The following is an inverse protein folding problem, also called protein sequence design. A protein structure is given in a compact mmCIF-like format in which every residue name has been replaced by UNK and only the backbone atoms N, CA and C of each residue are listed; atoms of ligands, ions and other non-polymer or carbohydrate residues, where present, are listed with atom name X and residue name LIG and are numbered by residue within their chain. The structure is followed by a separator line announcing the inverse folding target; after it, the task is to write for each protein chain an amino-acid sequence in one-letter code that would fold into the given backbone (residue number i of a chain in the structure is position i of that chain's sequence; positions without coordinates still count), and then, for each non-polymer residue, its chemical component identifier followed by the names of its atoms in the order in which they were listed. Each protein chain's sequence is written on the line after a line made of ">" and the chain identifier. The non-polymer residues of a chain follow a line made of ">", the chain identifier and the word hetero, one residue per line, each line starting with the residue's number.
data_IF_636397859230
#
_entry.id   IF_636397859230
#
_cell.length_a   1.000
_cell.length_b   1.000
_cell.length_c   1.000
_cell.angle_alpha   90.00
_cell.angle_beta   90.00
_cell.angle_gamma   90.00
#
_symmetry.space_group_name_H-M   'P 1'
#
loop_
_entity.id
_entity.type
_entity.pdbx_description
1 polymer ?
#
# COMPACT_ATOMS: atom_id res chain seq x y z
N UNK A 1 -10.02 10.64 -6.09
CA UNK A 1 -11.19 10.75 -5.49
C UNK A 1 -11.77 9.46 -5.69
N UNK A 2 -11.68 8.64 -6.63
CA UNK A 2 -11.57 7.00 -6.34
C UNK A 2 -11.05 6.29 -5.41
N UNK A 3 -10.14 6.90 -4.89
CA UNK A 3 -9.71 6.30 -3.23
C UNK A 3 -11.08 6.42 -2.45
N UNK A 4 -10.90 7.64 -2.30
CA UNK A 4 -11.85 8.07 -1.15
C UNK A 4 -13.53 7.66 -1.53
N UNK A 5 -13.68 7.49 -2.30
CA UNK A 5 -15.10 6.50 -2.45
C UNK A 5 -15.23 5.60 -2.05
N UNK A 6 -13.82 4.59 -3.01
CA UNK A 6 -13.58 2.94 -2.55
C UNK A 6 -13.70 3.22 -0.58
N UNK A 7 -13.61 3.36 -0.03
CA UNK A 7 -13.30 3.26 1.54
C UNK A 7 -13.60 4.23 2.28
N UNK A 8 -14.79 5.30 1.41
CA UNK A 8 -15.56 6.00 2.51
C UNK A 8 -14.46 6.86 3.44
N UNK A 9 -14.02 7.82 3.07
CA UNK A 9 -12.74 8.10 3.64
C UNK A 9 -13.46 9.74 4.54
N UNK A 10 -14.46 10.04 3.88
CA UNK A 10 -14.90 11.49 4.09
C UNK A 10 -14.06 12.58 3.91
N UNK A 11 -12.91 12.00 3.02
CA UNK A 11 -11.66 13.62 2.89
C UNK A 11 -11.08 13.73 4.87
N UNK A 12 -11.70 12.68 5.67
CA UNK A 12 -10.82 13.68 6.96
C UNK A 12 -9.94 12.45 7.31
N UNK A 13 -8.31 12.82 7.34
CA UNK A 13 -7.44 12.15 7.92
C UNK A 13 -7.09 11.90 9.40
N UNK A 14 -6.77 10.24 9.71
CA UNK A 14 -6.81 9.52 11.10
C UNK A 14 -6.34 10.55 11.93
N UNK A 15 -6.43 10.87 13.15
CA UNK A 15 -6.15 11.56 14.24
C UNK A 15 -4.10 11.59 14.02
N UNK A 16 -4.23 13.18 14.48
CA UNK A 16 -2.30 13.47 14.55
C UNK A 16 -1.49 12.94 12.90
N UNK A 17 -2.11 12.50 12.07
CA UNK A 17 -1.69 12.58 10.48
C UNK A 17 -1.50 14.52 10.42
N UNK A 18 0.01 14.20 9.83
CA UNK A 18 0.32 16.09 9.69
C UNK A 18 0.95 15.70 8.29
N UNK A 19 0.48 14.91 7.58
CA UNK A 19 1.36 14.47 6.13
C UNK A 19 0.46 15.14 5.35
N UNK A 20 0.32 16.50 4.88
CA UNK A 20 -0.84 17.22 3.92
C UNK A 20 0.03 17.12 2.62
N UNK A 21 1.36 16.77 2.46
CA UNK A 21 1.68 16.37 1.06
C UNK A 21 2.56 15.43 1.05
N UNK A 22 3.41 14.72 -0.13
CA UNK A 22 4.03 13.66 -0.50
C UNK A 22 5.14 14.10 -1.66
N UNK A 23 5.99 13.42 -1.22
CA UNK A 23 7.39 14.26 -2.30
C UNK A 23 7.41 13.08 -2.78
N UNK A 24 7.77 13.48 -4.65
CA UNK A 24 7.63 11.86 -5.58
C UNK A 24 9.15 12.15 -6.21
N UNK A 25 10.06 11.78 -5.66
CA UNK A 25 11.39 11.38 -5.89
C UNK A 25 12.24 10.24 -7.33
N UNK A 26 12.51 10.93 -8.15
CA UNK A 26 12.15 9.97 -9.49
C UNK A 26 13.94 10.29 -9.68
N UNK A 27 14.43 9.01 -9.90
CA UNK A 27 15.95 8.97 -10.43
C UNK A 27 16.03 8.52 -11.69
N UNK A 28 16.42 8.80 -12.64
CA UNK A 28 16.47 8.73 -14.24
C UNK A 28 16.63 7.05 -14.69
N UNK A 29 17.29 6.16 -13.58
CA UNK A 29 17.61 4.98 -14.10
C UNK A 29 17.67 4.31 -12.87
N UNK A 30 17.48 2.92 -12.90
CA UNK A 30 17.72 1.98 -12.07
C UNK A 30 19.02 1.62 -11.05
N UNK A 31 20.21 2.34 -11.73
CA UNK A 31 21.19 2.09 -11.69
C UNK A 31 21.40 3.68 -10.50
N UNK A 32 21.44 4.61 -10.89
CA UNK A 32 21.26 5.67 -10.27
C UNK A 32 20.27 5.70 -8.78
N UNK A 33 18.87 4.90 -8.92
CA UNK A 33 18.19 4.52 -8.10
C UNK A 33 19.10 3.82 -7.23
N UNK A 34 19.53 2.59 -7.54
CA UNK A 34 20.57 2.05 -6.82
C UNK A 34 21.64 2.19 -5.91
N UNK A 35 22.51 3.20 -6.54
CA UNK A 35 23.41 3.63 -6.06
C UNK A 35 22.83 4.68 -4.90
N UNK A 36 22.45 5.90 -5.22
CA UNK A 36 22.34 7.09 -4.72
C UNK A 36 20.77 6.97 -3.23
N UNK A 37 19.96 6.50 -3.82
CA UNK A 37 18.88 5.92 -2.70
C UNK A 37 18.80 5.62 -1.89
N UNK A 38 19.95 4.90 -1.42
CA UNK A 38 19.91 3.88 -0.39
C UNK A 38 20.81 4.87 1.02
N UNK A 39 22.10 5.64 0.30
CA UNK A 39 22.78 6.98 0.54
C UNK A 39 21.79 7.85 1.22
N UNK A 40 20.76 8.61 0.58
CA UNK A 40 20.33 9.76 0.58
C UNK A 40 18.93 9.36 1.22
N UNK A 41 18.41 8.50 1.57
CA UNK A 41 17.21 8.23 2.09
C UNK A 41 16.82 6.77 3.26
N UNK A 42 18.16 6.45 3.05
CA UNK A 42 18.07 5.27 4.00
C UNK A 42 17.42 3.77 3.88
N UNK A 43 16.95 3.75 2.63
CA UNK A 43 16.10 3.09 2.11
C UNK A 43 16.74 1.50 1.72
N UNK A 44 15.88 0.34 1.47
CA UNK A 44 16.42 -0.66 0.16
C UNK A 44 16.25 -0.40 -0.92
N UNK A 45 16.62 -0.93 -2.42
CA UNK A 45 17.05 -0.61 -3.78
C UNK A 45 16.84 -1.77 -4.33
N UNK A 46 16.70 -2.84 -3.55
CA UNK A 46 16.29 -4.43 -4.47
C UNK A 46 15.12 -4.64 -5.19
N UNK A 47 13.93 -3.13 -5.25
CA UNK A 47 12.65 -2.58 -5.37
C UNK A 47 12.33 -2.15 -6.88
N UNK A 48 11.24 -1.46 -7.00
CA UNK A 48 10.73 -0.74 -7.98
C UNK A 48 11.08 0.69 -7.54
N UNK A 49 11.00 0.76 -6.23
CA UNK A 49 10.70 2.23 -5.71
C UNK A 49 9.74 1.87 -4.43
N UNK A 50 9.93 2.70 -3.24
CA UNK A 50 9.86 2.50 -1.94
C UNK A 50 9.08 4.10 -1.58
N UNK A 51 7.63 3.64 -0.66
CA UNK A 51 7.16 5.03 0.25
C UNK A 51 7.73 4.93 1.44
N UNK A 52 8.44 5.97 2.13
CA UNK A 52 8.79 6.22 2.81
C UNK A 52 7.99 7.01 3.76
N UNK A 53 7.04 6.59 4.56
CA UNK A 53 6.37 7.35 5.55
C UNK A 53 6.83 8.60 6.40
N UNK A 54 7.90 8.18 7.45
CA UNK A 54 8.21 8.94 8.45
C UNK A 54 7.82 8.70 9.80
N UNK A 55 7.43 10.30 9.87
CA UNK A 55 6.60 9.99 11.48
C UNK A 55 5.68 10.73 10.81
N UNK A 56 4.21 10.46 10.93
CA UNK A 56 3.20 11.02 10.47
C UNK A 56 2.33 12.12 11.75
N UNK A 57 2.89 11.61 12.76
CA UNK A 57 2.51 12.90 14.53
C UNK A 57 3.33 13.83 14.40
N UNK A 58 4.40 13.85 13.49
CA UNK A 58 4.76 15.38 13.49
C UNK A 58 4.57 16.35 12.50
N UNK A 59 4.53 17.47 13.10
CA UNK A 59 4.24 18.54 12.35
C UNK A 59 5.29 19.09 11.10
N UNK A 60 4.60 19.05 10.03
CA UNK A 60 5.34 19.34 8.78
C UNK A 60 6.29 18.00 8.15
N UNK A 61 5.66 16.90 8.37
CA UNK A 61 5.97 15.72 7.86
C UNK A 61 5.74 15.92 6.64
N UNK A 62 6.54 15.31 6.08
CA UNK A 62 6.84 15.01 4.23
C UNK A 62 6.94 13.83 3.89
N UNK A 63 5.97 13.15 3.56
CA UNK A 63 6.74 11.56 3.47
C UNK A 63 7.24 11.45 1.64
N UNK A 64 7.68 10.41 1.47
CA UNK A 64 8.43 10.41 0.13
C UNK A 64 8.11 9.20 -0.39
N UNK A 65 7.57 9.13 -1.58
CA UNK A 65 7.86 8.27 -2.61
C UNK A 65 9.08 8.16 -3.66
N UNK A 66 9.88 7.10 -3.08
CA UNK A 66 11.36 6.98 -4.03
C UNK A 66 11.54 6.53 -5.16
N UNK A 67 11.78 6.27 -6.32
CA UNK A 67 11.56 5.83 -7.23
C UNK A 67 12.25 5.77 -8.56
N UNK A 68 12.58 5.17 -9.50
CA UNK A 68 13.11 5.47 -10.91
C UNK A 68 12.35 5.46 -12.17
N UNK A 69 12.74 6.37 -13.17
CA UNK A 69 11.77 5.92 -14.24
C UNK A 69 11.72 4.33 -14.88
N UNK A 70 10.68 4.37 -15.46
CA UNK A 70 10.26 3.13 -16.31
C UNK A 70 10.98 3.12 -17.16
N UNK A 71 11.40 2.47 -17.65
CA UNK A 71 12.53 2.05 -19.33
C UNK A 71 11.86 1.29 -20.06
N UNK A 72 10.83 1.09 -19.39
CA UNK A 72 9.72 -0.01 -21.20
C UNK A 72 9.58 0.93 -21.66
N UNK A 73 8.51 2.29 -21.41
CA UNK A 73 8.05 3.12 -22.12
C UNK A 73 8.62 4.11 -22.76
N UNK A 74 8.59 4.14 -23.92
CA UNK A 74 8.56 5.65 -24.84
C UNK A 74 8.60 6.61 -24.10
N UNK A 75 7.18 6.76 -23.51
CA UNK A 75 6.76 8.43 -22.77
C UNK A 75 7.70 8.13 -21.06
N UNK A 76 7.47 9.28 -20.50
CA UNK A 76 7.64 9.24 -19.48
C UNK A 76 6.83 9.07 -18.85
N UNK A 77 7.19 7.41 -17.76
CA UNK A 77 6.63 6.99 -16.54
C UNK A 77 7.39 6.85 -15.35
N UNK A 78 6.61 6.73 -14.21
CA UNK A 78 7.02 6.06 -12.78
C UNK A 78 6.71 4.79 -12.53
N UNK A 79 7.40 4.15 -12.19
CA UNK A 79 7.52 2.60 -11.87
C UNK A 79 6.76 2.41 -10.32
N UNK A 80 5.74 2.05 -10.29
CA UNK A 80 4.71 1.86 -9.31
C UNK A 80 4.13 3.19 -8.77
N UNK A 81 4.29 4.00 -9.86
CA UNK A 81 4.00 5.33 -8.46
C UNK A 81 2.46 5.18 -7.98
N UNK A 82 1.22 4.26 -8.84
CA UNK A 82 0.09 4.30 -8.43
C UNK A 82 -0.29 3.66 -7.38
N UNK A 83 0.87 2.68 -7.08
CA UNK A 83 0.35 1.67 -6.35
C UNK A 83 1.14 2.41 -4.90
N UNK A 84 2.35 2.62 -5.09
CA UNK A 84 2.99 3.42 -3.71
C UNK A 84 2.39 4.64 -3.38
N UNK A 85 1.80 5.54 -4.36
CA UNK A 85 0.49 6.58 -4.32
C UNK A 85 -0.90 6.25 -3.28
N UNK A 86 -1.49 4.91 -3.16
CA UNK A 86 -2.28 4.21 -2.33
C UNK A 86 -1.66 3.96 -0.75
N UNK A 87 -0.31 3.65 -0.76
CA UNK A 87 0.03 3.42 0.56
C UNK A 87 0.14 5.01 1.06
N UNK A 88 0.61 6.11 0.71
CA UNK A 88 0.23 7.28 1.00
C UNK A 88 -1.00 7.49 1.54
N UNK A 89 -1.97 7.63 0.91
CA UNK A 89 -3.43 7.53 1.12
C UNK A 89 -4.10 6.68 2.20
N UNK A 90 -3.48 5.46 1.99
CA UNK A 90 -4.29 4.33 3.01
C UNK A 90 -3.30 4.70 4.33
N UNK A 91 -2.41 5.06 4.16
CA UNK A 91 -1.76 5.77 5.91
C UNK A 91 -2.26 6.78 6.24
N UNK A 92 -2.57 8.00 5.52
CA UNK A 92 -3.03 9.23 6.00
C UNK A 92 -4.50 8.94 6.10
N UNK A 93 -5.37 8.31 5.26
CA UNK A 93 -6.68 8.26 5.66
C UNK A 93 -7.19 7.16 6.48
N UNK A 94 -6.49 6.17 6.41
CA UNK A 94 -7.73 4.71 6.84
C UNK A 94 -6.39 3.87 7.93
N UNK A 95 -4.93 4.18 8.31
CA UNK A 95 -3.84 3.79 9.19
C UNK A 95 -3.88 4.50 10.10
N UNK A 96 -3.75 4.76 11.48
CA UNK A 96 -4.06 6.02 12.70
C UNK A 96 -2.12 5.11 13.32
N UNK A 97 -1.62 6.04 13.50
CA UNK A 97 -0.08 5.66 13.51
C UNK A 97 0.98 5.61 12.31
N UNK A 98 2.19 5.11 12.19
CA UNK A 98 2.79 4.78 11.33
C UNK A 98 2.93 3.32 10.86
N UNK A 99 3.57 3.15 9.65
CA UNK A 99 3.64 1.89 9.26
C UNK A 99 4.13 0.80 10.15
N UNK A 100 5.20 1.12 10.62
CA UNK A 100 6.11 0.48 11.61
C UNK A 100 4.68 -0.30 12.69
N UNK A 101 3.94 0.97 13.19
CA UNK A 101 2.62 0.43 14.33
C UNK A 101 1.68 -0.08 13.94
N UNK A 102 1.35 0.01 12.33
CA UNK A 102 0.40 -1.11 11.64
C UNK A 102 0.87 -2.25 11.48
N UNK A 103 2.30 -2.28 11.10
CA UNK A 103 2.87 -4.00 11.29
C UNK A 103 3.06 -4.91 12.44
N UNK A 104 3.25 -4.01 13.47
CA UNK A 104 3.21 -4.56 14.87
C UNK A 104 2.11 -4.84 15.35
N UNK A 105 1.17 -3.82 15.73
CA UNK A 105 -0.17 -4.11 15.74
C UNK A 105 -1.41 -5.01 15.25
N UNK A 106 -1.27 -5.28 13.80
CA UNK A 106 -2.87 -5.60 13.33
C UNK A 106 -2.32 -6.85 12.32
N UNK A 107 -1.07 -6.60 11.82
CA UNK A 107 -0.41 -7.96 10.80
C UNK A 107 -1.42 -7.78 9.42
N UNK A 108 -1.44 -6.56 8.97
CA UNK A 108 -2.47 -5.93 7.81
C UNK A 108 -1.88 -6.38 6.52
N UNK A 109 -0.68 -7.04 6.00
CA UNK A 109 0.14 -6.91 5.04
C UNK A 109 -1.18 -7.27 3.82
N UNK A 110 -1.46 -8.23 3.97
CA UNK A 110 -2.60 -8.85 3.03
C UNK A 110 -3.61 -7.53 2.77
N UNK A 111 -4.36 -6.10 3.12
CA UNK A 111 -4.81 -4.95 3.37
C UNK A 111 -4.03 -4.25 2.45
N UNK A 112 -2.91 -3.78 3.12
CA UNK A 112 -1.32 -2.59 2.88
C UNK A 112 -1.36 -3.17 1.10
N UNK A 113 -0.78 -4.11 0.78
CA UNK A 113 -0.24 -4.51 -0.58
C UNK A 113 -1.36 -5.20 -1.55
N UNK A 114 -2.56 -6.05 -0.74
CA UNK A 114 -3.36 -6.10 -1.70
C UNK A 114 -4.93 -4.96 -1.84
N UNK A 115 -4.66 -4.01 -1.10
CA UNK A 115 -5.76 -3.06 -1.28
C UNK A 115 -4.68 -1.83 -2.41
N UNK A 116 -3.14 -1.52 -2.46
CA UNK A 116 -2.71 -1.25 -3.65
C UNK A 116 -2.57 -1.50 -4.85
N UNK A 117 -2.64 -2.95 -5.16
CA UNK A 117 -2.75 -3.58 -5.47
C UNK A 117 -4.19 -4.03 -6.79
N UNK A 118 -5.32 -3.80 -5.44
CA UNK A 118 -6.51 -3.11 -5.80
C UNK A 118 -7.13 -2.35 -6.81
N UNK A 119 -6.31 -1.10 -6.23
CA UNK A 119 -6.76 0.34 -6.70
C UNK A 119 -6.15 0.86 -7.92
N UNK A 120 -5.22 -0.25 -8.36
CA UNK A 120 -3.72 0.21 -9.46
C UNK A 120 -4.65 -0.96 -10.27
N UNK A 121 -5.03 -2.16 -10.54
CA UNK A 121 -5.76 -3.18 -11.18
C UNK A 121 -7.29 -3.17 -11.52
N UNK A 122 -7.71 -2.45 -10.34
CA UNK A 122 -9.66 -2.91 -10.45
C UNK A 122 -9.75 -4.44 -10.54
N UNK A 123 -10.52 -4.77 -11.75
CA UNK A 123 -10.88 -5.99 -12.19
C UNK A 123 -9.89 -6.86 -12.56
N UNK A 124 -8.95 -5.64 -13.37
CA UNK A 124 -8.45 -6.58 -14.74
C UNK A 124 -6.68 -7.27 -14.33
N UNK A 125 -6.29 -7.40 -12.44
CA UNK A 125 -5.41 -7.95 -12.76
C UNK A 125 -5.52 -9.54 -12.83
N UNK A 126 -5.18 -9.76 -13.94
CA UNK A 126 -5.51 -11.31 -14.82
C UNK A 126 -4.37 -12.65 -14.00
N UNK A 127 -3.17 -12.06 -14.03
CA UNK A 127 -2.41 -12.96 -13.13
C UNK A 127 -2.94 -13.64 -11.91
N UNK A 128 -3.38 -12.79 -10.78
CA UNK A 128 -4.17 -13.02 -9.63
C UNK A 128 -5.40 -13.49 -10.21
N UNK A 129 -6.15 -13.40 -10.96
CA UNK A 129 -7.62 -14.40 -11.43
C UNK A 129 -6.78 -15.40 -12.04
N UNK A 130 -6.27 -15.89 -12.56
CA UNK A 130 -5.91 -17.26 -13.02
C UNK A 130 -4.97 -18.03 -11.75
N UNK A 131 -3.90 -17.41 -11.35
CA UNK A 131 -3.65 -17.75 -9.20
C UNK A 131 -4.88 -18.37 -8.76
N UNK A 132 -5.84 -17.37 -8.79
CA UNK A 132 -7.22 -17.73 -7.64
C UNK A 132 -7.84 -19.34 -8.19
N UNK A 133 -7.92 -19.53 -9.27
CA UNK A 133 -8.00 -20.40 -9.55
C UNK A 133 -8.15 -21.73 -9.07
N UNK A 134 -6.75 -21.61 -8.19
CA UNK A 134 -5.91 -22.95 -8.22
C UNK A 134 -6.57 -23.58 -6.44
N UNK A 135 -7.49 -22.26 -5.80
CA UNK A 135 -8.12 -22.48 -4.92
C UNK A 135 -7.20 -22.80 -3.63
N UNK A 136 -5.72 -22.62 -3.49
CA UNK A 136 -4.54 -22.68 -2.74
C UNK A 136 -4.77 -22.35 -1.41
N UNK A 137 -5.08 -21.32 -1.16
CA UNK A 137 -5.11 -20.54 0.42
C UNK A 137 -6.53 -20.34 0.68
N UNK A 138 -7.03 -20.20 1.81
CA UNK A 138 -8.21 -20.01 2.52
C UNK A 138 -8.23 -18.26 2.51
N UNK A 139 -9.61 -17.51 3.21
CA UNK A 139 -8.80 -16.33 3.14
C UNK A 139 -8.91 -16.20 4.80
N UNK A 140 -8.74 -17.06 5.33
CA UNK A 140 -7.75 -16.97 6.58
C UNK A 140 -6.04 -17.07 6.52
N UNK A 141 -5.84 -17.80 5.78
CA UNK A 141 -4.23 -18.01 5.31
C UNK A 141 -4.00 -16.60 4.74
N UNK A 142 -5.02 -15.94 3.55
CA UNK A 142 -4.62 -14.49 3.20
C UNK A 142 -4.74 -13.50 4.12
N UNK A 143 -5.49 -13.85 5.88
CA UNK A 143 -5.45 -12.76 6.29
C UNK A 143 -4.03 -12.86 7.42
N UNK A 144 -3.57 -13.97 7.46
CA UNK A 144 -2.13 -13.91 8.33
C UNK A 144 -0.96 -13.74 7.41
N UNK A 145 -1.17 -13.08 5.99
CA UNK A 145 -0.41 -12.98 5.39
C UNK A 145 0.91 -12.00 6.29
N UNK A 146 2.36 -12.42 5.56
CA UNK A 146 3.45 -11.46 6.17
C UNK A 146 4.59 -11.61 5.17
N UNK A 147 4.93 -10.62 5.44
CA UNK A 147 6.37 -10.23 4.29
C UNK A 147 6.94 -11.24 3.19
N UNK A 148 7.37 -12.14 4.52
CA UNK A 148 8.48 -13.47 3.94
C UNK A 148 7.21 -14.75 3.18
N UNK A 149 6.13 -14.58 3.24
CA UNK A 149 5.08 -15.48 2.08
C UNK A 149 5.18 -15.40 0.89
N UNK A 150 6.59 -14.44 0.43
CA UNK A 150 6.20 -14.19 -1.17
C UNK A 150 5.78 -13.55 -2.08
N UNK A 151 5.83 -13.03 -2.74
CA UNK A 151 5.20 -12.28 -3.97
C UNK A 151 4.20 -12.48 -4.52
N UNK A 152 3.23 -13.93 -4.83
CA UNK A 152 2.23 -14.64 -4.95
C UNK A 152 1.46 -14.16 -3.61
N UNK A 153 1.29 -14.89 -2.10
CA UNK A 153 0.56 -14.49 -1.58
C UNK A 153 0.75 -12.96 -0.95
N UNK A 154 1.77 -12.25 -0.59
CA UNK A 154 1.55 -10.91 -0.32
C UNK A 154 0.79 -9.75 -1.68
N UNK A 155 0.43 -9.88 -2.97
CA UNK A 155 0.25 -9.17 -4.13
C UNK A 155 -0.78 -9.92 -4.70
N UNK A 156 -0.61 -10.86 -5.11
CA UNK A 156 -1.51 -11.54 -5.73
C UNK A 156 -3.15 -12.03 -5.17
N UNK A 157 -2.37 -12.76 -3.97
CA UNK A 157 -3.74 -13.12 -2.68
C UNK A 157 -4.59 -11.96 -2.35
N UNK A 158 -3.19 -11.14 -1.85
CA UNK A 158 -4.12 -9.50 -1.16
C UNK A 158 -5.08 -9.65 -1.82
N UNK A 159 -4.54 -9.07 -3.43
CA UNK A 159 -5.58 -8.39 -3.88
C UNK A 159 -6.84 -9.26 -4.36
N UNK A 160 -7.26 -10.06 -4.40
CA UNK A 160 -8.11 -11.19 -4.25
C UNK A 160 -8.33 -11.23 -3.29
N UNK A 161 -8.36 -11.14 -2.07
CA UNK A 161 -9.28 -10.85 -0.69
C UNK A 161 -9.22 -9.99 -0.30
N UNK A 162 -8.78 -8.72 -0.86
CA UNK A 162 -9.23 -7.06 -0.46
C UNK A 162 -10.67 -6.71 -1.98
N UNK A 163 -10.26 -7.46 -2.93
CA UNK A 163 -11.40 -7.16 -3.89
C UNK A 163 -12.70 -8.12 -3.75
N UNK A 164 -12.52 -9.13 -2.76
CA UNK A 164 -13.75 -10.14 -2.70
C UNK A 164 -14.15 -9.43 -1.34
N UNK A 165 -13.30 -8.78 -0.49
CA UNK A 165 -14.07 -8.29 0.80
C UNK A 165 -14.98 -6.59 0.18
N UNK A 166 -14.03 -5.92 -0.41
CA UNK A 166 -15.02 -4.75 -1.01
C UNK A 166 -16.18 -4.73 -2.07
N UNK A 167 -15.99 -6.17 -2.77
CA UNK A 167 -17.14 -6.31 -3.79
C UNK A 167 -18.59 -7.22 -3.18
N UNK A 168 -18.01 -7.54 -1.50
CA UNK A 168 -18.78 -8.82 -1.60
C UNK A 168 -19.62 -8.65 0.54
N UNK A 169 -18.40 -7.55 0.87
CA UNK A 169 -18.75 -7.27 2.05
C UNK A 169 -17.77 -6.21 2.59
N UNK A 170 -18.87 -4.79 2.11
CA UNK A 170 -18.05 -3.61 2.08
C UNK A 170 -18.20 -3.58 3.49
N UNK A 171 -19.57 -4.07 4.00
CA UNK A 171 -19.74 -3.84 5.48
C UNK A 171 -18.74 -4.50 6.42
N UNK A 172 -18.20 -4.96 6.10
CA UNK A 172 -16.95 -5.58 6.86
C UNK A 172 -15.69 -4.49 7.00
N UNK A 173 -15.47 -4.36 5.83
CA UNK A 173 -14.42 -3.28 5.32
C UNK A 173 -14.41 -1.96 5.84
N UNK A 174 -15.61 -1.49 6.04
CA UNK A 174 -16.32 -0.34 6.90
C UNK A 174 -15.82 -0.45 8.09
N UNK A 175 -16.49 -1.78 9.03
CA UNK A 175 -16.00 -2.03 10.38
C UNK A 175 -14.04 -1.79 10.32
N UNK A 176 -13.95 -3.03 9.51
CA UNK A 176 -12.19 -2.81 9.69
C UNK A 176 -11.07 -1.73 9.76
N UNK A 177 -11.53 -0.65 8.57
CA UNK A 177 -11.33 0.45 8.65
C UNK A 177 -11.85 1.23 9.77
N UNK A 178 -12.98 0.99 10.26
CA UNK A 178 -12.87 1.73 11.46
C UNK A 178 -12.53 1.96 12.89
N UNK A 179 -12.07 0.43 12.99
CA UNK A 179 -10.67 0.12 13.49
C UNK A 179 -9.53 0.52 13.70
N UNK A 180 -8.88 0.39 12.64
CA UNK A 180 -7.76 0.71 11.86
C UNK A 180 -7.70 2.30 12.33
N UNK A 181 -8.42 3.21 11.64
CA UNK A 181 -8.69 4.99 11.67
C UNK A 181 -8.48 4.88 13.36
N UNK A 182 -8.73 4.25 14.66
CA UNK A 182 -8.47 4.58 15.67
C UNK A 182 -7.44 3.68 16.13
N UNK A 183 -6.60 3.29 15.81
CA UNK A 183 -5.59 2.30 16.37
C UNK A 183 -6.14 1.00 16.74
N UNK A 184 -6.57 0.58 16.61
CA UNK A 184 -7.69 -0.75 17.27
C UNK A 184 -7.08 -1.58 16.49
N UNK A 185 -6.17 -2.00 16.29
CA UNK A 185 -5.60 -3.43 14.91
C UNK A 185 -5.57 -4.76 15.61
N UNK A 186 -6.13 -5.06 16.73
CA UNK A 186 -6.67 -6.41 17.27
C UNK A 186 -7.99 -6.78 17.72
N UNK A 187 -9.04 -5.64 17.52
CA UNK A 187 -9.93 -6.07 17.32
C UNK A 187 -10.80 -6.49 15.77
#
# INVERSE_FOLDING_TARGET
>A
DDFHQTVNTGYQPVADDHSDSVDVIVFKTKSDYSTYSSFLFDNTTNNGGQFLERDPSKQGNVPRFVAYQNGWDDDFSILNLEHEYVHYLDGRFNQYGDFHDTMREGNIVWWLEGFAEYMYYKEGYNAALVLGKEKTHTLADVFSTNYSDGLNRVYRWGYLAVRFMIEKHPENVTELLGYSRTGQYKE
#
